data_IF_973366681504
#
_entry.id   IF_973366681504
#
_cell.length_a   1.000
_cell.length_b   1.000
_cell.length_c   1.000
_cell.angle_alpha   90.00
_cell.angle_beta   90.00
_cell.angle_gamma   90.00
#
_symmetry.space_group_name_H-M   'P 1'
#
loop_
_entity.id
_entity.type
_entity.pdbx_description
1 polymer ?
#
# COMPACT_ATOMS: atom_id res chain seq x y z
N UNK A 1 22.49 -55.79 6.92
CA UNK A 1 21.88 -54.48 7.51
C UNK A 1 21.75 -53.38 7.63
N UNK A 2 23.25 -52.52 6.83
CA UNK A 2 23.91 -51.53 6.17
C UNK A 2 23.60 -51.23 5.38
N UNK A 3 22.49 -51.98 4.04
CA UNK A 3 22.25 -51.56 2.93
C UNK A 3 20.69 -50.84 2.99
N UNK A 4 20.27 -51.36 4.10
CA UNK A 4 18.63 -50.45 4.19
C UNK A 4 18.54 -49.26 4.91
N UNK A 5 19.44 -48.96 5.31
CA UNK A 5 19.49 -47.96 5.99
C UNK A 5 19.84 -46.17 5.27
N UNK A 6 21.05 -46.69 4.02
CA UNK A 6 21.66 -45.93 3.08
C UNK A 6 19.81 -45.42 2.14
N UNK A 7 19.27 -46.61 1.62
CA UNK A 7 17.86 -46.24 1.16
C UNK A 7 17.06 -45.56 1.44
N UNK A 8 16.39 -45.86 2.77
CA UNK A 8 15.64 -44.58 3.16
C UNK A 8 16.46 -43.60 4.01
N UNK A 9 17.44 -42.91 3.59
CA UNK A 9 18.01 -41.29 3.55
C UNK A 9 18.06 -40.77 2.65
N UNK A 10 18.43 -41.62 1.42
CA UNK A 10 18.16 -40.68 -0.41
C UNK A 10 16.66 -40.45 -0.01
N UNK A 11 15.84 -41.01 -0.07
CA UNK A 11 14.30 -40.89 -0.10
C UNK A 11 13.82 -39.64 1.06
N UNK A 12 14.50 -39.81 1.52
CA UNK A 12 13.95 -38.32 2.67
C UNK A 12 14.61 -37.06 2.23
N UNK A 13 15.72 -37.25 1.42
CA UNK A 13 16.11 -36.33 0.89
C UNK A 13 16.00 -35.40 -0.03
N UNK A 14 15.27 -36.15 -1.12
CA UNK A 14 14.22 -36.10 -2.46
C UNK A 14 12.91 -35.51 -2.43
N UNK A 15 12.59 -35.43 -0.92
CA UNK A 15 10.95 -34.63 -0.68
C UNK A 15 11.04 -33.66 -0.21
N UNK A 16 12.24 -32.89 0.14
CA UNK A 16 12.76 -31.42 0.83
C UNK A 16 13.31 -30.40 -0.55
N UNK A 17 12.86 -30.76 -1.46
CA UNK A 17 13.47 -29.85 -2.77
C UNK A 17 12.35 -29.61 -3.42
N UNK A 18 11.00 -29.52 -3.08
CA UNK A 18 9.67 -29.22 -3.63
C UNK A 18 9.14 -27.94 -3.31
N UNK A 19 9.42 -27.26 -2.52
CA UNK A 19 8.65 -26.01 -2.23
C UNK A 19 9.05 -25.04 -1.63
N UNK A 20 9.53 -24.24 -3.52
CA UNK A 20 10.09 -23.02 -4.18
C UNK A 20 8.58 -22.67 -4.14
N UNK A 21 7.92 -21.91 -2.76
CA UNK A 21 6.90 -20.87 -3.10
C UNK A 21 7.52 -19.75 -4.19
N UNK A 22 6.65 -19.68 -5.31
CA UNK A 22 6.72 -18.55 -5.79
C UNK A 22 6.16 -17.54 -5.50
N UNK A 23 6.44 -16.68 -4.56
CA UNK A 23 6.17 -15.38 -3.99
C UNK A 23 5.35 -14.81 -5.05
N UNK A 24 4.71 -15.15 -5.93
CA UNK A 24 3.91 -13.91 -6.85
C UNK A 24 4.20 -12.51 -6.41
N UNK A 25 4.86 -11.21 -6.39
CA UNK A 25 4.45 -10.05 -5.84
C UNK A 25 4.22 -9.90 -7.43
N UNK A 26 2.76 -9.36 -7.15
CA UNK A 26 1.49 -8.79 -7.63
C UNK A 26 2.19 -7.42 -8.05
N UNK A 27 3.27 -6.66 -9.05
CA UNK A 27 3.63 -5.59 -8.98
C UNK A 27 2.49 -4.46 -9.32
N UNK A 28 2.68 -3.29 -8.53
CA UNK A 28 1.76 -2.49 -8.28
C UNK A 28 1.24 -1.96 -9.45
N UNK A 29 0.20 -2.08 -10.40
CA UNK A 29 -0.23 -1.54 -11.24
C UNK A 29 -0.92 -0.17 -11.09
N UNK A 30 -0.11 1.18 -11.37
CA UNK A 30 -0.39 2.82 -11.38
C UNK A 30 -1.95 2.98 -12.74
N UNK A 31 -1.99 2.31 -13.45
CA UNK A 31 -3.33 2.41 -14.53
C UNK A 31 -2.60 3.38 -15.21
N UNK A 32 -0.74 4.18 -15.50
CA UNK A 32 -0.68 4.88 -16.45
C UNK A 32 0.05 4.23 -17.55
N UNK A 33 -0.03 3.11 -17.79
CA UNK A 33 1.04 2.51 -18.65
C UNK A 33 1.28 2.83 -19.78
N UNK A 34 -0.31 3.03 -20.71
CA UNK A 34 0.03 4.22 -22.03
C UNK A 34 0.46 5.52 -21.55
N UNK A 35 0.68 6.14 -20.75
CA UNK A 35 1.22 6.71 -20.44
C UNK A 35 3.28 6.81 -20.32
N UNK A 36 3.61 6.30 -20.20
CA UNK A 36 4.77 5.92 -20.38
C UNK A 36 5.86 6.07 -21.24
N UNK A 37 5.21 7.12 -22.29
CA UNK A 37 6.32 7.31 -23.60
C UNK A 37 6.99 8.31 -22.94
N UNK A 38 6.67 9.09 -22.66
CA UNK A 38 7.48 10.32 -21.92
C UNK A 38 7.65 10.40 -19.76
N UNK A 39 8.83 10.68 -19.33
CA UNK A 39 8.96 10.85 -17.95
C UNK A 39 8.00 12.31 -17.81
N UNK A 40 7.80 12.98 -18.52
CA UNK A 40 6.81 13.75 -18.02
C UNK A 40 5.39 13.41 -17.86
N UNK A 41 4.74 12.66 -19.03
CA UNK A 41 3.22 12.01 -19.50
C UNK A 41 2.94 11.26 -18.10
N UNK A 42 4.00 10.17 -17.77
CA UNK A 42 3.82 9.98 -16.55
C UNK A 42 3.67 10.15 -15.32
N UNK A 43 4.80 11.03 -15.26
CA UNK A 43 4.43 11.70 -13.92
C UNK A 43 3.17 12.99 -13.82
N UNK A 44 2.76 13.14 -15.05
CA UNK A 44 1.23 14.06 -14.49
C UNK A 44 0.44 13.24 -15.00
N UNK A 45 0.51 11.82 -15.57
CA UNK A 45 -0.58 10.29 -15.10
C UNK A 45 -0.94 10.34 -13.47
N UNK A 46 0.46 9.99 -12.91
CA UNK A 46 0.52 9.58 -11.62
C UNK A 46 -0.27 10.79 -10.35
N UNK A 47 -0.02 11.83 -11.39
CA UNK A 47 -0.71 13.59 -10.28
C UNK A 47 -2.14 13.52 -10.38
N UNK A 48 -2.75 12.95 -12.03
CA UNK A 48 -4.14 12.98 -11.92
C UNK A 48 -4.45 12.36 -11.19
N UNK A 49 -3.67 10.66 -11.28
CA UNK A 49 -4.44 9.58 -10.18
C UNK A 49 -4.33 9.66 -8.91
N UNK A 50 -3.34 10.31 -8.52
CA UNK A 50 -3.02 10.92 -7.01
C UNK A 50 -4.43 12.06 -6.63
N UNK A 51 -5.05 12.88 -7.17
CA UNK A 51 -5.77 13.86 -6.85
C UNK A 51 -6.59 13.16 -7.16
N UNK A 52 -7.17 12.46 -7.91
CA UNK A 52 -8.81 11.82 -7.95
C UNK A 52 -8.80 11.00 -6.96
N UNK A 53 -7.69 9.75 -6.64
CA UNK A 53 -7.90 9.16 -5.45
C UNK A 53 -7.84 9.49 -3.97
N UNK A 54 -7.27 10.70 -4.02
CA UNK A 54 -7.39 12.11 -3.01
C UNK A 54 -8.65 12.12 -2.36
N UNK A 55 -9.50 12.84 -3.56
CA UNK A 55 -11.44 13.06 -3.48
C UNK A 55 -12.03 11.44 -2.73
N UNK A 56 -11.44 10.53 -3.60
CA UNK A 56 -11.96 9.50 -2.90
C UNK A 56 -12.22 9.06 -1.48
N UNK A 57 -10.49 9.30 -1.29
CA UNK A 57 -10.46 8.95 0.22
C UNK A 57 -10.91 9.68 1.03
N UNK A 58 -10.92 10.95 0.84
CA UNK A 58 -12.17 12.19 1.51
C UNK A 58 -13.38 11.70 1.72
N UNK A 59 -13.94 11.40 0.63
CA UNK A 59 -15.40 10.92 0.61
C UNK A 59 -15.62 10.26 2.04
N UNK A 60 -14.41 8.88 1.60
CA UNK A 60 -15.10 8.02 2.61
C UNK A 60 -15.13 8.12 3.97
N UNK A 61 -13.52 9.38 3.91
CA UNK A 61 -12.86 10.00 5.63
C UNK A 61 -14.53 10.87 6.44
N UNK A 62 -14.96 11.32 5.50
CA UNK A 62 -16.07 12.53 5.74
C UNK A 62 -17.18 11.48 6.16
N UNK A 63 -17.82 10.79 5.22
CA UNK A 63 -19.05 9.41 5.72
C UNK A 63 -18.69 8.71 7.09
N UNK A 64 -17.58 8.33 7.34
CA UNK A 64 -17.25 7.90 8.76
C UNK A 64 -17.33 9.02 9.82
N UNK A 65 -16.74 9.80 9.61
CA UNK A 65 -16.89 10.84 10.16
C UNK A 65 -18.54 11.75 10.55
N UNK A 66 -19.13 11.27 9.96
CA UNK A 66 -20.59 11.72 10.13
C UNK A 66 -21.26 10.69 11.05
N UNK A 67 -21.18 8.98 10.54
CA UNK A 67 -21.31 8.27 11.13
C UNK A 67 -20.95 8.32 12.87
N UNK A 68 -19.73 8.38 12.56
CA UNK A 68 -18.81 8.35 13.74
C UNK A 68 -19.48 9.72 14.99
N UNK A 69 -19.98 11.19 14.21
CA UNK A 69 -20.67 11.95 15.34
C UNK A 69 -21.97 11.23 15.80
N UNK A 70 -22.47 11.02 15.16
CA UNK A 70 -24.17 9.93 15.44
C UNK A 70 -23.84 9.62 16.18
N UNK A 71 -22.61 8.48 16.12
CA UNK A 71 -22.63 7.38 17.17
C UNK A 71 -22.29 8.20 18.46
N UNK A 72 -21.52 8.85 18.30
CA UNK A 72 -21.15 9.59 19.91
C UNK A 72 -22.20 10.68 20.40
N UNK A 73 -23.25 10.78 19.35
CA UNK A 73 -24.78 12.16 20.05
C UNK A 73 -25.35 10.75 21.00
N UNK A 74 -25.23 9.33 20.37
CA UNK A 74 -26.16 8.06 20.61
C UNK A 74 -25.75 7.53 22.03
N UNK A 75 -24.52 7.53 21.67
CA UNK A 75 -23.71 6.93 22.80
C UNK A 75 -23.13 7.09 24.06
N UNK A 76 -22.71 9.09 23.80
CA UNK A 76 -21.88 9.44 24.92
C UNK A 76 -20.40 8.80 24.89
N UNK A 77 -20.10 8.14 23.83
CA UNK A 77 -18.97 7.55 23.49
C UNK A 77 -17.88 8.61 22.69
N UNK A 78 -17.09 9.19 23.73
CA UNK A 78 -16.25 10.78 23.00
C UNK A 78 -14.91 9.93 21.97
N UNK A 79 -14.50 8.68 22.20
CA UNK A 79 -13.38 8.30 22.43
C UNK A 79 -13.15 7.86 20.82
N UNK A 80 -14.48 6.79 20.08
CA UNK A 80 -14.42 6.95 19.19
C UNK A 80 -14.16 8.29 17.36
N UNK A 81 -15.04 9.00 17.35
CA UNK A 81 -14.29 10.12 16.73
C UNK A 81 -12.80 10.38 17.02
N UNK A 82 -12.87 10.62 18.46
CA UNK A 82 -10.82 10.97 18.29
C UNK A 82 -10.35 10.61 18.03
N UNK A 83 -10.11 8.61 17.91
CA UNK A 83 -9.43 8.07 17.52
C UNK A 83 -9.42 8.24 16.21
N UNK A 84 -10.79 7.59 15.60
CA UNK A 84 -10.20 7.88 13.81
C UNK A 84 -9.50 9.22 13.85
N UNK A 85 -10.00 10.24 14.20
CA UNK A 85 -9.12 11.59 13.54
C UNK A 85 -7.68 11.51 13.67
N UNK A 86 -7.57 11.21 14.97
CA UNK A 86 -5.49 10.84 14.78
C UNK A 86 -5.34 9.79 14.17
N UNK A 87 -6.23 8.77 13.64
CA UNK A 87 -5.50 7.77 12.95
C UNK A 87 -5.14 8.27 11.27
N UNK A 88 -6.04 8.93 10.73
CA UNK A 88 -6.24 9.97 9.43
C UNK A 88 -5.07 10.60 9.68
N UNK A 89 -4.83 11.40 10.51
CA UNK A 89 -3.43 12.45 10.95
C UNK A 89 -2.23 11.78 11.09
N UNK A 90 -2.23 10.36 11.68
CA UNK A 90 -0.91 9.60 11.62
C UNK A 90 -0.65 8.95 10.39
N UNK A 91 -1.82 8.50 9.48
CA UNK A 91 -1.81 7.90 8.01
C UNK A 91 -1.30 8.91 6.90
N UNK A 92 -1.59 10.32 7.57
CA UNK A 92 -0.91 11.66 6.55
C UNK A 92 0.82 11.37 6.69
N UNK A 93 0.66 11.80 7.94
CA UNK A 93 2.19 11.66 8.26
C UNK A 93 3.34 10.60 7.71
N UNK A 94 2.45 9.32 7.62
CA UNK A 94 2.97 7.87 7.29
C UNK A 94 3.42 7.68 5.95
N UNK A 95 2.57 8.73 5.39
CA UNK A 95 2.56 8.44 3.75
C UNK A 95 3.84 9.59 3.44
N UNK A 96 3.51 10.66 4.25
CA UNK A 96 4.73 11.57 3.47
C UNK A 96 6.25 11.33 3.92
N UNK A 97 6.30 10.40 5.13
CA UNK A 97 7.49 10.11 5.44
C UNK A 97 8.09 8.59 4.81
N UNK A 98 7.52 7.67 4.52
CA UNK A 98 7.10 6.78 3.93
C UNK A 98 7.76 6.58 2.78
N UNK A 99 7.21 8.18 1.82
CA UNK A 99 7.24 7.95 0.38
C UNK A 99 8.34 8.88 -0.06
N UNK A 100 8.81 10.06 0.86
CA UNK A 100 10.12 10.50 1.14
C UNK A 100 11.44 9.93 1.11
N UNK A 101 11.55 8.92 1.80
CA UNK A 101 12.33 8.24 1.64
C UNK A 101 12.98 7.22 0.30
N UNK A 102 11.71 7.05 0.11
CA UNK A 102 12.02 5.99 -1.18
C UNK A 102 12.05 7.41 -2.29
N UNK A 103 12.05 8.81 -2.59
CA UNK A 103 12.54 9.78 -2.90
C UNK A 103 14.13 10.12 -2.94
N UNK A 104 14.58 9.83 -1.62
CA UNK A 104 16.28 10.58 -1.39
C UNK A 104 16.68 9.02 -1.82
N UNK A 105 16.49 7.75 -1.83
CA UNK A 105 16.87 6.69 -2.14
C UNK A 105 17.36 6.54 -3.68
N UNK A 106 16.64 7.42 -4.35
CA UNK A 106 16.48 7.79 -5.60
C UNK A 106 17.54 8.73 -6.35
N UNK A 107 17.90 9.26 -5.51
CA UNK A 107 18.92 10.36 -5.70
C UNK A 107 20.11 9.73 -5.92
N UNK A 108 21.14 10.43 -7.30
CA UNK A 108 20.76 12.19 -7.95
C UNK A 108 19.79 11.83 -9.22
N UNK A 109 19.23 10.56 -9.68
CA UNK A 109 18.41 10.61 -10.54
C UNK A 109 16.86 11.49 -10.02
N UNK A 110 16.48 13.04 -10.32
CA UNK A 110 15.69 13.35 -9.55
C UNK A 110 14.16 13.09 -10.39
N UNK A 111 14.38 12.39 -11.45
CA UNK A 111 13.34 11.93 -12.19
C UNK A 111 12.45 10.55 -11.73
N UNK A 112 13.30 9.40 -11.40
CA UNK A 112 13.15 7.92 -10.85
C UNK A 112 13.05 8.61 -9.63
N UNK A 113 13.40 9.55 -8.82
CA UNK A 113 13.50 9.86 -7.75
C UNK A 113 11.47 10.16 -7.43
N UNK A 114 11.14 11.38 -8.39
CA UNK A 114 9.83 11.70 -8.12
C UNK A 114 8.67 10.62 -8.76
N UNK A 115 9.07 9.98 -9.53
CA UNK A 115 8.38 8.76 -9.90
C UNK A 115 8.33 7.95 -8.75
N UNK A 116 8.77 7.33 -7.65
CA UNK A 116 9.00 6.33 -6.92
C UNK A 116 8.14 7.27 -5.94
N UNK A 117 8.58 8.45 -5.43
CA UNK A 117 7.57 9.63 -4.60
C UNK A 117 5.66 8.99 -4.83
N UNK A 118 5.41 9.62 -6.61
CA UNK A 118 4.40 9.54 -6.63
C UNK A 118 3.57 8.37 -6.73
N UNK A 119 4.47 6.88 -7.11
CA UNK A 119 4.26 5.86 -7.15
C UNK A 119 3.58 5.11 -5.41
N UNK A 120 4.59 5.82 -5.02
CA UNK A 120 4.45 5.07 -3.34
C UNK A 120 3.17 6.13 -3.12
N UNK A 121 3.03 7.17 -2.98
CA UNK A 121 1.84 8.09 -2.72
C UNK A 121 0.16 7.31 -3.00
N UNK A 122 0.12 7.42 -4.42
CA UNK A 122 -0.63 6.59 -5.38
C UNK A 122 -1.52 5.44 -4.41
N UNK A 123 -0.16 4.27 -4.36
CA UNK A 123 -0.25 3.34 -3.55
C UNK A 123 -0.75 2.87 -1.90
N UNK A 124 -0.29 3.99 -1.03
CA UNK A 124 -0.98 4.41 0.27
C UNK A 124 -2.31 4.93 -0.54
N UNK A 125 -2.81 6.07 -0.48
CA UNK A 125 -3.89 6.45 -0.29
C UNK A 125 -4.75 5.11 -1.48
N UNK A 126 -4.63 4.63 -2.40
CA UNK A 126 -5.63 3.36 -2.68
C UNK A 126 -5.95 2.11 -1.73
N UNK A 127 -4.73 1.63 -0.67
CA UNK A 127 -5.00 1.09 -0.07
C UNK A 127 -5.72 1.46 1.54
N UNK A 128 -5.03 3.18 1.68
CA UNK A 128 -6.60 3.16 3.06
C UNK A 128 -7.89 3.20 2.42
N UNK A 129 -8.03 3.90 0.68
CA UNK A 129 -9.59 3.93 0.60
C UNK A 129 -10.27 2.33 0.72
N UNK A 130 -9.28 1.48 0.65
CA UNK A 130 -9.68 -0.09 1.24
C UNK A 130 -9.84 -0.63 2.17
N UNK A 131 -9.01 -0.12 3.27
CA UNK A 131 -9.37 0.07 5.00
C UNK A 131 -10.89 0.72 5.10
N UNK A 132 -10.75 2.11 4.67
CA UNK A 132 -11.49 2.80 4.86
C UNK A 132 -13.20 2.14 4.72
N UNK A 133 -13.30 1.43 3.49
CA UNK A 133 -14.54 0.52 3.03
C UNK A 133 -14.61 -0.83 3.53
N UNK A 134 -13.70 -1.33 4.98
CA UNK A 134 -14.16 -2.31 5.45
C UNK A 134 -15.35 -2.41 6.66
N UNK A 135 -15.72 -1.21 6.72
CA UNK A 135 -16.48 -0.71 7.57
C UNK A 135 -18.27 -0.70 7.40
#
# INVERSE_FOLDING_TARGET
MLNLITNKIKTCFILMLGFTSFVSQAEFNDGCDNEKTTNLSYLRCLDSKIVLEKRTAEMWTNKILLDLEKKQNETGNLQLLRVFKRAEQEFEKYVEDSCRWRYLNRLPDTIAAAIAYKRCELYSVQKHIEILKLQ
#
